data_IF_587165961973
#
_entry.id   IF_587165961973
#
_cell.length_a   1.000
_cell.length_b   1.000
_cell.length_c   1.000
_cell.angle_alpha   90.00
_cell.angle_beta   90.00
_cell.angle_gamma   90.00
#
_symmetry.space_group_name_H-M   'P 1'
#
loop_
_entity.id
_entity.type
_entity.pdbx_description
1 polymer ?
#
# COMPACT_ATOMS: atom_id res chain seq x y z
N UNK A 1 4.99 -5.52 39.71
CA UNK A 1 4.81 -6.18 38.46
C UNK A 1 3.40 -6.86 38.92
N UNK A 2 2.04 -6.27 38.77
CA UNK A 2 0.99 -7.15 38.33
C UNK A 2 0.81 -7.88 37.14
N UNK A 3 0.96 -9.22 36.64
CA UNK A 3 0.38 -9.73 35.57
C UNK A 3 -1.12 -9.77 35.88
N UNK A 4 -1.53 -8.83 34.83
CA UNK A 4 -3.37 -8.69 35.00
C UNK A 4 -3.32 -8.01 33.13
N UNK A 5 -3.45 -9.07 32.45
CA UNK A 5 -3.68 -9.07 31.32
C UNK A 5 -5.24 -9.00 31.01
N UNK A 6 -5.70 -8.29 30.87
CA UNK A 6 -7.01 -8.41 30.39
C UNK A 6 -7.19 -8.79 29.36
N UNK A 7 -7.73 -9.91 29.09
CA UNK A 7 -8.54 -9.97 27.79
C UNK A 7 -9.67 -9.08 27.04
N UNK A 8 -9.06 -8.18 26.83
CA UNK A 8 -9.86 -7.06 26.48
C UNK A 8 -10.74 -7.44 25.54
N UNK A 9 -11.84 -7.74 25.48
CA UNK A 9 -12.71 -7.90 24.01
C UNK A 9 -13.14 -7.01 23.49
N UNK A 10 -11.73 -7.42 21.94
CA UNK A 10 -12.19 -6.70 20.50
C UNK A 10 -12.60 -6.21 20.36
N UNK A 11 -13.02 -4.52 21.08
CA UNK A 11 -14.26 -4.11 20.53
C UNK A 11 -13.64 -3.98 18.88
N UNK A 12 -14.90 -4.56 17.98
CA UNK A 12 -15.07 -4.35 16.74
C UNK A 12 -15.37 -2.47 16.25
N UNK A 13 -14.66 -1.74 16.04
CA UNK A 13 -15.28 -0.54 15.77
C UNK A 13 -15.68 -0.25 14.57
N UNK A 14 -16.50 0.81 14.37
CA UNK A 14 -17.49 1.12 13.22
C UNK A 14 -16.44 0.87 11.90
N UNK A 15 -14.83 1.42 12.38
CA UNK A 15 -13.95 1.76 11.32
C UNK A 15 -13.32 0.77 10.86
N UNK A 16 -13.18 -0.50 11.57
CA UNK A 16 -12.80 -1.97 11.35
C UNK A 16 -13.61 -2.38 10.34
N UNK A 17 -14.99 -2.55 10.36
CA UNK A 17 -15.70 -2.74 9.72
C UNK A 17 -16.15 -2.15 8.20
N UNK A 18 -15.75 -0.78 8.21
CA UNK A 18 -15.23 -0.04 6.83
C UNK A 18 -14.11 -0.47 6.45
N UNK A 19 -13.16 -0.42 7.12
CA UNK A 19 -11.71 -0.65 6.56
C UNK A 19 -12.10 -2.26 5.87
N UNK A 20 -12.91 -3.36 6.48
CA UNK A 20 -12.24 -4.54 6.28
C UNK A 20 -13.50 -4.89 4.76
N UNK A 21 -14.47 -3.98 4.83
CA UNK A 21 -15.18 -3.82 3.51
C UNK A 21 -14.60 -2.99 2.53
N UNK A 22 -13.73 -2.30 2.63
CA UNK A 22 -13.36 -1.16 1.71
C UNK A 22 -11.80 -2.31 1.00
N UNK A 23 -10.96 -2.59 1.95
CA UNK A 23 -9.61 -3.23 1.77
C UNK A 23 -10.19 -4.84 1.12
N UNK A 24 -11.49 -5.76 1.43
CA UNK A 24 -12.01 -6.89 0.92
C UNK A 24 -12.52 -6.79 -0.66
N UNK A 25 -13.23 -5.35 -0.66
CA UNK A 25 -14.23 -5.19 -2.05
C UNK A 25 -12.62 -4.60 -2.87
N UNK A 26 -11.91 -3.95 -2.81
CA UNK A 26 -10.51 -3.25 -3.36
C UNK A 26 -9.99 -4.66 -3.87
N UNK A 27 -9.68 -6.02 -3.00
CA UNK A 27 -8.47 -6.76 -2.95
C UNK A 27 -9.24 -7.70 -4.23
N UNK A 28 -10.90 -7.98 -3.91
CA UNK A 28 -11.74 -8.61 -4.60
C UNK A 28 -11.65 -8.33 -6.68
N UNK A 29 -11.97 -7.21 -6.37
CA UNK A 29 -11.75 -6.22 -7.64
C UNK A 29 -10.50 -6.30 -7.96
N UNK A 30 -9.59 -6.67 -7.56
CA UNK A 30 -7.89 -6.90 -8.21
C UNK A 30 -7.87 -8.49 -8.96
N UNK A 31 -8.56 -9.49 -7.51
CA UNK A 31 -8.56 -10.30 -8.05
C UNK A 31 -9.07 -10.91 -9.84
N UNK A 32 -9.85 -10.24 -9.79
CA UNK A 32 -10.76 -10.26 -11.25
C UNK A 32 -10.53 -9.59 -12.31
N UNK A 33 -9.66 -8.38 -12.11
CA UNK A 33 -8.91 -7.81 -13.06
C UNK A 33 -8.10 -8.65 -13.93
N UNK A 34 -7.89 -8.83 -15.43
CA UNK A 34 -7.26 -10.27 -16.19
C UNK A 34 -5.67 -9.11 -16.16
N UNK A 35 -5.69 -7.93 -16.52
CA UNK A 35 -4.56 -7.34 -17.03
C UNK A 35 -3.62 -6.89 -15.89
N UNK A 36 -2.35 -7.17 -15.73
CA UNK A 36 -1.30 -6.88 -14.71
C UNK A 36 -1.27 -4.93 -14.56
N UNK A 37 -1.48 -4.23 -15.54
CA UNK A 37 -1.61 -2.57 -15.49
C UNK A 37 -2.61 -2.24 -14.47
N UNK A 38 -4.20 -2.89 -14.92
CA UNK A 38 -5.27 -2.67 -13.83
C UNK A 38 -5.23 -3.03 -12.53
N UNK A 39 -4.67 -4.21 -12.40
CA UNK A 39 -4.30 -4.91 -10.92
C UNK A 39 -3.37 -3.45 -10.21
N UNK A 40 -2.18 -3.25 -10.69
CA UNK A 40 -1.41 -2.09 -10.03
C UNK A 40 -1.61 -0.82 -10.08
N UNK A 41 -3.02 -0.34 -10.92
CA UNK A 41 -3.30 0.66 -11.16
C UNK A 41 -4.50 0.60 -9.26
N UNK A 42 -5.28 -0.39 -9.37
CA UNK A 42 -6.30 -0.67 -8.65
C UNK A 42 -5.44 -0.86 -7.03
N UNK A 43 -4.95 -1.41 -7.03
CA UNK A 43 -3.76 -1.81 -5.66
C UNK A 43 -2.86 -0.33 -5.31
N UNK A 44 -3.01 0.94 -6.06
CA UNK A 44 -2.16 1.97 -6.14
C UNK A 44 -3.60 3.34 -4.72
N UNK A 45 -4.64 2.66 -5.19
CA UNK A 45 -5.68 3.84 -4.85
C UNK A 45 -6.02 3.72 -3.30
N UNK A 46 -5.39 5.05 -2.63
CA UNK A 46 -5.69 4.85 -1.24
C UNK A 46 -6.95 5.12 -0.40
N UNK A 47 -7.75 4.12 -0.98
CA UNK A 47 -8.77 3.57 -0.18
C UNK A 47 -8.26 3.23 1.36
N UNK A 48 -7.83 2.21 1.55
CA UNK A 48 -7.13 1.53 2.35
C UNK A 48 -6.32 2.58 3.73
N UNK A 49 -5.09 3.10 2.89
CA UNK A 49 -5.18 4.95 3.54
C UNK A 49 -6.02 5.88 4.20
N UNK A 50 -7.15 6.26 3.11
CA UNK A 50 -7.72 7.05 3.82
C UNK A 50 -8.88 6.43 5.14
N UNK A 51 -9.61 5.42 4.99
CA UNK A 51 -9.75 4.26 6.00
C UNK A 51 -9.02 4.43 7.05
N UNK A 52 -8.43 4.58 6.91
CA UNK A 52 -7.08 3.60 8.61
C UNK A 52 -7.07 5.39 8.88
N UNK A 53 -6.40 6.49 8.46
CA UNK A 53 -6.07 7.94 8.95
C UNK A 53 -7.32 8.18 9.51
N UNK A 54 -8.57 8.31 8.82
CA UNK A 54 -9.80 8.83 9.46
C UNK A 54 -10.09 7.86 10.90
N UNK A 55 -10.09 6.38 10.58
CA UNK A 55 -10.11 5.58 11.93
C UNK A 55 -9.10 5.96 12.79
N UNK A 56 -7.69 6.43 12.69
CA UNK A 56 -7.22 6.96 13.92
C UNK A 56 -7.36 8.31 14.35
N UNK A 57 -7.85 8.99 13.59
CA UNK A 57 -7.92 10.50 13.59
C UNK A 57 -6.73 10.92 14.24
N UNK A 58 -5.32 10.83 14.24
CA UNK A 58 -4.06 11.34 14.38
C UNK A 58 -3.31 12.39 13.23
N UNK A 59 -2.79 13.66 13.55
CA UNK A 59 -1.79 13.95 12.49
C UNK A 59 -1.16 13.05 11.56
N UNK A 60 -1.15 13.66 10.61
CA UNK A 60 -0.16 12.61 9.87
C UNK A 60 0.92 13.15 9.55
N UNK A 61 2.40 12.59 9.41
CA UNK A 61 3.94 12.95 9.99
C UNK A 61 4.67 12.12 9.12
N UNK A 62 5.82 12.32 9.64
CA UNK A 62 6.73 11.31 9.24
C UNK A 62 6.87 10.02 9.22
N UNK A 63 6.52 9.42 10.26
CA UNK A 63 5.87 7.97 10.67
C UNK A 63 5.17 7.42 8.89
N UNK A 64 4.31 8.22 8.34
CA UNK A 64 3.47 7.55 7.24
C UNK A 64 4.12 7.92 6.29
N UNK A 65 5.30 8.74 5.76
CA UNK A 65 6.37 9.00 5.06
C UNK A 65 7.43 7.79 4.79
N UNK A 66 7.99 7.13 6.26
CA UNK A 66 8.98 5.95 6.48
C UNK A 66 7.93 4.98 5.92
N UNK A 67 6.59 5.30 6.03
CA UNK A 67 5.63 3.60 6.24
C UNK A 67 5.70 3.30 4.23
N UNK A 68 5.88 4.58 3.23
CA UNK A 68 5.80 4.62 1.96
C UNK A 68 7.05 3.86 2.01
N UNK A 69 8.66 4.04 2.45
CA UNK A 69 9.47 3.47 1.96
C UNK A 69 9.65 2.18 2.12
N UNK A 70 8.91 1.24 3.22
CA UNK A 70 8.66 0.24 3.78
C UNK A 70 7.94 -0.20 2.55
N UNK A 71 6.64 0.43 2.26
CA UNK A 71 5.79 -0.51 1.58
C UNK A 71 6.62 -0.96 -0.01
N UNK A 72 7.49 -0.10 -0.35
CA UNK A 72 8.24 0.21 -1.42
C UNK A 72 9.20 -0.95 -1.16
N UNK A 73 9.85 -1.36 0.21
CA UNK A 73 10.70 -2.13 0.25
C UNK A 73 10.21 -3.53 0.20
N UNK A 74 9.05 -3.46 0.72
CA UNK A 74 7.76 -5.06 0.78
C UNK A 74 7.49 -5.75 -0.75
N UNK A 75 7.52 -4.81 -1.47
CA UNK A 75 7.04 -5.05 -3.00
C UNK A 75 8.52 -5.41 -3.59
N UNK A 76 9.22 -4.85 -3.75
CA UNK A 76 10.47 -4.96 -4.67
C UNK A 76 10.87 -6.30 -3.91
N UNK A 77 10.95 -6.26 -2.40
CA UNK A 77 11.24 -7.08 -1.55
C UNK A 77 10.62 -9.10 -1.84
N UNK A 78 9.35 -9.10 -1.84
CA UNK A 78 8.58 -10.02 -2.40
C UNK A 78 9.21 -10.09 -4.25
N UNK A 79 9.17 -9.49 -4.56
CA UNK A 79 9.52 -9.87 -6.14
C UNK A 79 11.00 -10.38 -6.30
N UNK A 80 11.85 -10.27 -5.25
CA UNK A 80 13.08 -10.53 -5.44
C UNK A 80 13.36 -12.05 -4.90
N UNK A 81 11.83 -11.98 -3.54
CA UNK A 81 12.21 -13.58 -2.51
C UNK A 81 11.65 -14.59 -3.73
N UNK A 82 10.48 -13.85 -4.42
CA UNK A 82 9.55 -14.32 -5.18
C UNK A 82 10.71 -15.19 -6.66
N UNK A 83 11.75 -14.68 -6.96
CA UNK A 83 12.47 -15.72 -7.74
C UNK A 83 12.90 -16.87 -7.35
N UNK A 84 13.07 -17.44 -6.13
CA UNK A 84 13.71 -17.94 -5.36
C UNK A 84 12.58 -18.98 -4.31
N UNK A 85 11.91 -18.32 -4.24
CA UNK A 85 10.69 -18.74 -3.34
C UNK A 85 9.26 -19.10 -4.00
N UNK A 86 8.32 -19.85 -3.57
CA UNK A 86 6.71 -19.62 -3.55
C UNK A 86 6.64 -18.67 -3.12
N UNK A 87 5.24 -17.68 -3.88
CA UNK A 87 4.78 -16.73 -3.08
C UNK A 87 4.43 -16.44 -1.82
N UNK A 88 3.80 -17.56 -1.45
CA UNK A 88 3.37 -17.55 -0.30
C UNK A 88 4.17 -16.87 0.91
N UNK A 89 5.43 -18.36 1.20
CA UNK A 89 6.72 -17.84 2.12
C UNK A 89 7.53 -16.69 1.62
N UNK A 90 7.16 -16.29 0.31
CA UNK A 90 7.65 -14.36 0.21
C UNK A 90 7.21 -13.20 0.52
N UNK A 91 5.66 -13.80 0.67
CA UNK A 91 5.01 -13.19 1.10
C UNK A 91 4.94 -12.77 2.94
N UNK A 92 5.07 -13.60 3.16
CA UNK A 92 5.16 -14.08 5.35
C UNK A 92 6.32 -13.24 5.06
N UNK A 93 7.56 -13.80 4.77
CA UNK A 93 8.86 -13.07 5.13
C UNK A 93 9.22 -11.33 4.77
N UNK A 94 8.03 -10.91 3.56
CA UNK A 94 7.74 -9.68 3.75
C UNK A 94 7.01 -8.84 4.65
N UNK A 95 5.71 -9.57 4.68
CA UNK A 95 5.09 -9.17 5.74
C UNK A 95 5.89 -9.20 7.49
N UNK A 96 6.37 -9.97 7.56
CA UNK A 96 7.12 -10.09 9.03
C UNK A 96 8.17 -8.68 9.28
N UNK A 97 9.11 -8.36 7.65
CA UNK A 97 10.47 -7.73 7.42
C UNK A 97 9.69 -6.04 7.60
N UNK A 98 8.24 -5.75 7.21
CA UNK A 98 8.15 -4.94 7.30
C UNK A 98 7.56 -4.65 8.96
N UNK A 99 6.93 -5.85 9.82
CA UNK A 99 6.61 -5.44 10.82
C UNK A 99 7.85 -4.53 11.79
N UNK A 100 8.96 -5.91 11.40
CA UNK A 100 9.79 -5.75 12.18
C UNK A 100 10.61 -4.01 12.22
N UNK A 101 10.85 -3.86 10.83
CA UNK A 101 11.47 -2.74 10.32
C UNK A 101 10.26 -1.45 11.09
N UNK A 102 8.93 -1.54 10.92
CA UNK A 102 7.99 -0.60 11.33
C UNK A 102 8.69 -0.25 13.09
N UNK A 103 8.61 -1.44 13.92
CA UNK A 103 9.07 -1.22 15.27
C UNK A 103 9.92 -1.02 15.11
N UNK A 104 11.65 -0.87 14.36
CA UNK A 104 12.70 -0.22 14.96
C UNK A 104 12.03 1.22 14.60
N UNK A 105 11.52 1.57 13.77
CA UNK A 105 11.47 3.13 12.88
C UNK A 105 10.73 3.75 14.08
N UNK A 106 9.77 2.80 14.20
CA UNK A 106 8.64 3.73 15.56
C UNK A 106 9.43 4.82 16.44
N UNK A 107 10.92 4.24 17.18
CA UNK A 107 11.38 4.79 17.88
C UNK A 107 12.17 6.13 17.52
N UNK A 108 12.42 6.70 15.96
CA UNK A 108 13.41 7.64 15.63
C UNK A 108 12.33 8.12 14.40
N UNK A 109 11.47 7.51 14.21
CA UNK A 109 10.33 7.80 13.37
C UNK A 109 9.97 9.98 14.30
N UNK A 110 9.78 9.85 15.47
CA UNK A 110 9.20 11.34 16.00
C UNK A 110 10.21 12.19 15.99
N UNK A 111 11.33 12.03 15.90
CA UNK A 111 12.64 13.00 16.07
C UNK A 111 12.42 13.60 14.22
N UNK A 112 12.48 12.87 13.40
CA UNK A 112 12.64 13.03 11.93
C UNK A 112 11.28 14.54 11.33
N UNK A 113 12.31 15.24 10.79
CA UNK A 113 11.54 16.49 10.11
C UNK A 113 10.63 15.98 9.07
N UNK A 114 9.75 16.02 8.80
CA UNK A 114 8.59 15.44 7.47
C UNK A 114 9.10 16.08 6.41
N UNK A 115 9.30 17.24 6.17
CA UNK A 115 9.64 17.61 4.71
C UNK A 115 11.08 17.08 4.19
N UNK A 116 12.40 17.43 4.91
CA UNK A 116 13.50 16.24 4.34
C UNK A 116 13.14 14.79 3.88
N UNK A 117 12.57 14.19 4.91
CA UNK A 117 12.01 12.69 5.11
C UNK A 117 11.33 12.56 3.80
N UNK A 118 10.46 13.46 3.42
CA UNK A 118 9.00 13.76 2.44
C UNK A 118 10.02 13.78 0.88
N UNK A 119 10.77 14.74 1.08
CA UNK A 119 11.47 15.22 -0.39
C UNK A 119 12.36 14.10 -0.65
N UNK A 120 13.19 13.17 0.45
CA UNK A 120 14.23 11.97 0.13
C UNK A 120 13.67 10.82 -0.23
N UNK A 121 12.34 10.57 -0.20
CA UNK A 121 10.77 9.51 -0.45
C UNK A 121 10.69 9.91 -1.70
N UNK A 122 10.34 11.15 -2.08
CA UNK A 122 9.69 11.33 -3.33
C UNK A 122 10.94 11.21 -4.25
N UNK A 123 12.60 11.56 -3.90
CA UNK A 123 13.54 11.58 -4.75
C UNK A 123 14.42 10.26 -5.16
N UNK A 124 13.89 9.05 -4.14
CA UNK A 124 14.17 7.49 -4.64
C UNK A 124 13.05 6.98 -5.41
N UNK A 125 11.57 7.64 -4.85
CA UNK A 125 10.67 7.53 -5.77
C UNK A 125 10.36 7.71 -7.83
N UNK A 126 11.05 8.86 -8.02
CA UNK A 126 11.63 9.64 -9.23
C UNK A 126 12.63 8.88 -9.78
N UNK A 127 14.02 8.46 -9.25
CA UNK A 127 14.87 7.87 -9.78
C UNK A 127 14.55 6.13 -10.10
N UNK A 128 13.62 5.52 -9.05
CA UNK A 128 13.44 3.90 -9.49
C UNK A 128 12.03 4.53 -10.25
N UNK A 129 11.40 5.37 -10.58
CA UNK A 129 10.69 5.25 -11.39
C UNK A 129 10.71 5.28 -13.43
N UNK A 130 12.09 6.00 -13.85
CA UNK A 130 13.16 6.16 -13.96
C UNK A 130 13.88 5.40 -14.76
N UNK A 131 14.14 4.43 -13.39
CA UNK A 131 15.20 3.16 -13.63
C UNK A 131 14.77 1.97 -14.52
N UNK A 132 13.46 1.99 -14.05
CA UNK A 132 12.49 0.47 -14.27
C UNK A 132 12.02 0.53 -15.94
N UNK A 133 12.50 -0.43 -16.23
CA UNK A 133 12.60 -0.86 -17.76
C UNK A 133 10.86 -1.49 -17.49
N UNK A 134 9.91 -1.31 -18.87
CA UNK A 134 8.84 -1.39 -19.33
C UNK A 134 9.46 -3.38 -19.51
N UNK A 135 7.62 -4.25 -19.16
CA UNK A 135 8.24 -5.91 -19.61
C UNK A 135 6.81 -5.85 -19.62
N UNK A 136 6.69 -6.90 -21.03
CA UNK A 136 5.30 -7.65 -20.84
C UNK A 136 5.20 -8.56 -19.95
N UNK A 137 3.90 -8.92 -19.49
CA UNK A 137 3.47 -9.66 -18.31
C UNK A 137 2.31 -10.33 -19.17
N UNK A 138 1.91 -11.45 -18.65
CA UNK A 138 0.90 -12.61 -19.16
C UNK A 138 -0.50 -12.13 -18.32
N UNK A 139 -1.24 -12.11 -18.83
CA UNK A 139 -2.83 -11.45 -17.91
C UNK A 139 -3.09 -13.30 -17.32
N UNK A 140 -3.99 -12.75 -16.15
CA UNK A 140 -4.14 -13.71 -15.04
C UNK A 140 -5.45 -13.07 -14.54
N UNK A 141 -6.61 -14.25 -14.43
CA UNK A 141 -7.41 -13.58 -13.37
C UNK A 141 -7.86 -15.15 -12.61
N UNK A 142 -8.21 -14.46 -11.09
CA UNK A 142 -8.52 -15.83 -10.14
C UNK A 142 -9.72 -16.77 -11.15
N UNK A 143 -9.74 -18.30 -10.88
CA UNK A 143 -10.52 -18.54 -11.84
C UNK A 143 -12.13 -19.29 -10.36
N UNK A 144 -11.28 -18.79 -9.50
CA UNK A 144 -12.54 -19.09 -8.01
C UNK A 144 -13.93 -18.07 -8.82
N UNK A 145 -15.04 -18.84 -8.44
CA UNK A 145 -16.27 -18.03 -8.11
C UNK A 145 -16.09 -16.55 -7.00
N UNK A 146 -16.90 -16.05 -7.02
CA UNK A 146 -16.75 -14.21 -6.21
C UNK A 146 -17.36 -14.95 -5.25
N UNK A 147 -18.21 -16.13 -4.73
CA UNK A 147 -18.76 -16.25 -3.73
C UNK A 147 -18.03 -17.20 -2.60
N UNK A 148 -16.91 -17.26 -3.07
CA UNK A 148 -15.99 -18.64 -2.27
C UNK A 148 -14.06 -17.16 -2.36
N UNK A 149 -14.43 -16.75 -3.25
CA UNK A 149 -13.37 -16.04 -3.10
C UNK A 149 -13.30 -14.58 -2.47
N UNK A 150 -14.47 -13.66 -2.19
CA UNK A 150 -15.18 -12.60 -1.31
C UNK A 150 -14.46 -13.22 -0.04
N UNK A 151 -15.61 -13.68 0.55
CA UNK A 151 -15.05 -14.39 1.84
C UNK A 151 -13.73 -15.02 2.13
N UNK A 152 -12.93 -15.75 1.43
CA UNK A 152 -11.32 -15.97 1.76
C UNK A 152 -10.54 -15.16 1.67
N UNK A 153 -10.78 -13.73 1.15
CA UNK A 153 -10.08 -12.86 0.91
C UNK A 153 -10.71 -11.94 2.11
N UNK A 154 -12.03 -11.78 2.94
CA UNK A 154 -12.41 -11.33 4.09
C UNK A 154 -11.75 -11.85 5.50
N UNK A 155 -11.22 -13.14 5.45
CA UNK A 155 -10.61 -14.00 6.30
C UNK A 155 -9.19 -13.23 6.24
N UNK A 156 -8.29 -13.39 5.34
CA UNK A 156 -7.37 -12.84 5.60
C UNK A 156 -7.45 -11.50 5.68
N UNK A 157 -7.84 -10.89 5.49
CA UNK A 157 -8.21 -9.00 5.62
C UNK A 157 -8.13 -9.00 6.98
N UNK A 158 -9.88 -9.78 7.74
CA UNK A 158 -9.72 -9.83 8.98
C UNK A 158 -8.03 -10.19 9.85
N UNK A 159 -8.15 -11.22 9.15
CA UNK A 159 -6.86 -11.72 10.29
C UNK A 159 -5.49 -10.77 10.40
N UNK A 160 -5.69 -10.09 9.03
CA UNK A 160 -4.32 -8.55 8.79
C UNK A 160 -4.51 -7.54 9.79
N UNK A 161 -5.80 -7.61 9.91
CA UNK A 161 -6.16 -6.28 10.70
C UNK A 161 -6.04 -6.23 12.15
N UNK A 162 -5.98 -7.39 12.66
CA UNK A 162 -5.52 -7.74 14.42
C UNK A 162 -4.43 -7.22 14.69
N UNK A 163 -3.18 -7.55 13.30
CA UNK A 163 -1.87 -6.61 13.66
C UNK A 163 -1.78 -5.17 13.50
N UNK A 164 -2.52 -4.62 12.87
CA UNK A 164 -2.44 -2.78 12.49
C UNK A 164 -2.10 -1.88 13.78
N UNK A 165 -2.34 -2.32 15.05
CA UNK A 165 -2.90 -1.67 15.80
C UNK A 165 -1.26 -1.60 16.43
N UNK A 166 -0.29 -2.57 16.84
CA UNK A 166 0.90 -2.76 17.19
C UNK A 166 1.43 -1.55 16.18
N UNK A 167 1.52 -1.03 15.24
CA UNK A 167 2.34 -0.18 13.90
C UNK A 167 2.11 1.19 14.19
N UNK A 168 1.21 1.89 15.01
CA UNK A 168 0.51 3.40 14.57
C UNK A 168 0.60 3.58 13.45
N UNK A 169 1.33 4.99 13.17
CA UNK A 169 1.43 5.83 11.78
C UNK A 169 1.80 4.75 10.62
N UNK A 170 2.65 3.60 11.17
CA UNK A 170 3.02 3.03 10.08
C UNK A 170 2.00 1.90 9.48
N UNK A 171 1.00 1.60 9.74
CA UNK A 171 -0.32 1.03 10.12
C UNK A 171 -1.20 1.51 8.74
N UNK A 172 -1.00 2.67 8.36
CA UNK A 172 -1.62 3.39 7.54
C UNK A 172 -0.91 3.03 6.15
N UNK A 173 -0.01 2.75 6.03
CA UNK A 173 0.85 2.01 4.62
C UNK A 173 0.97 0.67 4.88
N UNK A 174 0.32 -0.24 6.16
CA UNK A 174 0.25 -1.91 6.15
C UNK A 174 0.49 -2.54 4.77
N UNK A 175 0.39 -3.06 4.44
CA UNK A 175 0.15 -3.97 3.30
C UNK A 175 -0.73 -5.17 3.66
N UNK A 176 -1.96 -4.36 3.92
CA UNK A 176 -3.13 -5.33 3.60
C UNK A 176 -3.75 -5.81 2.29
N UNK A 177 -3.68 -4.63 1.70
CA UNK A 177 -3.60 -4.85 0.16
C UNK A 177 -2.60 -5.43 -0.41
N UNK A 178 -1.52 -4.82 -0.47
CA UNK A 178 0.24 -5.30 -0.91
C UNK A 178 -0.05 -6.94 -0.76
N UNK A 179 -0.42 -7.73 0.15
CA UNK A 179 -0.22 -9.07 0.50
C UNK A 179 -1.30 -9.92 -0.49
N UNK A 180 -2.35 -9.12 -0.52
CA UNK A 180 -3.25 -9.61 -1.23
C UNK A 180 -3.22 -9.53 -3.07
N UNK A 181 -2.86 -8.40 -3.18
CA UNK A 181 -2.43 -7.58 -4.66
C UNK A 181 -1.27 -8.47 -4.94
N UNK A 182 -0.26 -8.53 -4.26
CA UNK A 182 0.62 -9.41 -4.87
C UNK A 182 0.68 -10.76 -4.99
N UNK A 183 -0.09 -11.62 -4.09
CA UNK A 183 -0.48 -12.75 -4.40
C UNK A 183 -1.48 -13.04 -5.77
N UNK A 184 -2.16 -12.26 -6.33
CA UNK A 184 -3.15 -12.17 -7.29
C UNK A 184 -2.74 -12.09 -8.54
N UNK A 185 -1.84 -10.95 -8.42
CA UNK A 185 -0.62 -10.55 -9.89
C UNK A 185 1.07 -11.29 -9.74
N UNK A 186 0.43 -12.20 -8.79
CA UNK A 186 2.48 -13.38 -9.06
C UNK A 186 2.65 -13.18 -10.31
N UNK A 187 1.86 -12.98 -11.18
CA UNK A 187 2.53 -13.71 -13.02
C UNK A 187 2.84 -11.70 -13.49
N UNK A 188 1.97 -11.03 -12.21
CA UNK A 188 2.39 -9.96 -13.10
C UNK A 188 3.21 -8.82 -11.95
N UNK A 189 4.39 -9.19 -11.27
CA UNK A 189 4.58 -8.65 -10.04
C UNK A 189 5.88 -7.51 -10.56
N UNK A 190 6.43 -7.85 -11.70
CA UNK A 190 7.15 -6.29 -12.12
C UNK A 190 6.01 -5.44 -12.39
N UNK A 191 4.93 -5.28 -13.24
CA UNK A 191 4.30 -4.19 -13.49
C UNK A 191 3.79 -3.83 -12.09
N UNK A 192 3.55 -4.43 -11.54
CA UNK A 192 3.03 -4.00 -9.88
C UNK A 192 4.07 -3.07 -9.14
N UNK A 193 5.48 -3.61 -9.61
CA UNK A 193 6.64 -2.92 -8.71
C UNK A 193 6.94 -2.34 -9.54
N UNK A 194 6.61 -1.69 -10.61
CA UNK A 194 7.13 -0.22 -11.58
C UNK A 194 5.99 0.72 -11.19
N UNK A 195 4.65 0.33 -10.60
CA UNK A 195 3.77 1.03 -10.63
C UNK A 195 4.29 1.75 -8.96
N UNK A 196 4.87 0.78 -7.75
CA UNK A 196 5.13 1.32 -6.78
C UNK A 196 6.03 2.58 -6.39
N UNK A 197 6.72 2.70 -7.28
CA UNK A 197 7.15 4.27 -7.46
C UNK A 197 6.35 5.26 -7.74
N UNK A 198 5.78 5.09 -8.76
CA UNK A 198 4.06 6.27 -9.15
C UNK A 198 3.62 6.38 -7.90
N UNK A 199 3.05 5.15 -7.45
CA UNK A 199 1.84 5.45 -5.99
C UNK A 199 2.82 5.80 -5.19
N UNK A 200 4.28 6.15 -5.04
CA UNK A 200 5.29 6.56 -3.99
C UNK A 200 5.06 8.26 -4.33
N UNK A 201 4.92 8.36 -5.10
CA UNK A 201 5.41 9.84 -5.25
C UNK A 201 3.85 10.56 -5.50
N UNK A 202 2.93 9.64 -5.68
CA UNK A 202 1.63 10.19 -5.23
C UNK A 202 1.69 10.27 -4.29
N UNK A 203 1.37 9.41 -2.82
CA UNK A 203 1.04 9.73 -1.77
C UNK A 203 2.10 10.51 -1.59
N UNK A 204 3.52 10.91 -1.12
CA UNK A 204 3.87 11.67 -1.06
C UNK A 204 3.39 13.10 -1.01
N UNK A 205 3.18 13.57 -2.81
CA UNK A 205 2.50 14.68 -2.53
C UNK A 205 1.00 15.03 -1.76
N UNK A 206 0.46 13.41 -1.76
CA UNK A 206 -0.89 13.81 -1.02
C UNK A 206 -0.43 13.97 0.47
N UNK A 207 0.37 12.99 1.16
CA UNK A 207 0.78 13.55 2.30
C UNK A 207 1.31 15.20 2.65
N UNK A 208 1.79 15.30 2.29
CA UNK A 208 2.74 16.78 2.08
C UNK A 208 1.24 17.55 1.71
N UNK A 209 0.12 17.63 0.96
CA UNK A 209 -1.08 18.50 1.03
C UNK A 209 -1.85 18.20 2.09
N UNK A 210 -1.83 16.92 2.78
CA UNK A 210 -2.72 16.81 4.11
C UNK A 210 -1.92 17.00 5.37
N UNK A 211 -0.27 17.00 5.66
CA UNK A 211 0.29 17.86 6.29
C UNK A 211 0.20 19.47 6.16
N UNK A 212 0.08 19.73 5.49
CA UNK A 212 -0.17 21.36 5.52
C UNK A 212 -1.98 22.15 5.87
N UNK A 213 -2.46 21.25 5.25
CA UNK A 213 -3.98 21.25 5.39
C UNK A 213 -4.51 20.81 6.85
N UNK A 214 -3.76 20.35 7.41
CA UNK A 214 -4.65 19.57 8.40
C UNK A 214 -5.24 20.20 9.68
N UNK A 215 -3.53 21.21 9.95
CA UNK A 215 -3.89 22.32 10.89
C UNK A 215 -5.30 23.22 10.62
N UNK A 216 -5.78 23.70 9.43
CA UNK A 216 -6.48 24.86 8.90
C UNK A 216 -8.08 24.40 8.75
N UNK A 217 -7.94 23.28 7.75
CA UNK A 217 -9.08 22.57 7.40
C UNK A 217 -9.78 20.76 8.08
N UNK A 218 -8.63 20.67 9.30
CA UNK A 218 -9.13 18.87 9.88
C UNK A 218 -8.33 18.40 9.09
N UNK A 219 -8.10 17.34 9.28
CA UNK A 219 -8.06 15.95 8.93
C UNK A 219 -8.80 15.36 7.76
N UNK A 220 -10.06 15.45 7.71
CA UNK A 220 -10.90 15.12 7.06
C UNK A 220 -10.78 16.25 5.88
N UNK A 221 -11.01 17.78 5.91
CA UNK A 221 -10.67 18.35 5.02
C UNK A 221 -9.02 18.98 3.93
N UNK A 222 -8.31 17.78 4.88
CA UNK A 222 -7.38 17.87 4.25
C UNK A 222 -7.15 16.70 3.54
N UNK A 223 -7.97 15.86 3.73
CA UNK A 223 -8.00 14.16 3.12
C UNK A 223 -8.44 14.51 1.77
N UNK A 224 -9.62 15.01 1.84
CA UNK A 224 -10.82 15.41 0.36
C UNK A 224 -9.61 16.30 -0.28
N UNK A 225 -8.64 17.40 -0.25
CA UNK A 225 -8.27 18.25 -0.83
C UNK A 225 -6.91 17.38 -1.21
N UNK A 226 -6.25 16.47 -1.02
CA UNK A 226 -4.96 16.07 -0.61
C UNK A 226 -5.41 14.89 -1.79
N UNK A 227 -6.52 14.27 -2.00
CA UNK A 227 -7.24 13.06 -3.22
C UNK A 227 -7.30 13.86 -4.52
N UNK A 228 -7.23 15.14 -4.44
CA UNK A 228 -7.66 15.71 -5.98
C UNK A 228 -5.69 15.70 -6.23
N UNK A 229 -4.72 16.41 -5.41
CA UNK A 229 -3.07 16.43 -5.59
C UNK A 229 -2.99 15.05 -5.77
N UNK A 230 -3.62 14.08 -5.33
CA UNK A 230 -3.04 12.65 -5.41
C UNK A 230 -3.26 12.09 -6.74
N UNK A 231 -4.39 12.55 -7.67
CA UNK A 231 -4.74 12.10 -8.46
C UNK A 231 -4.46 12.58 -9.57
N UNK A 232 -3.87 14.00 -9.37
CA UNK A 232 -3.40 15.15 -10.29
C UNK A 232 -1.48 14.51 -10.69
N UNK A 233 -1.50 14.08 -9.45
CA UNK A 233 -0.17 13.00 -9.85
C UNK A 233 0.06 12.03 -10.29
N UNK A 234 -1.01 10.96 -9.87
CA UNK A 234 -0.85 9.40 -10.17
C UNK A 234 -1.42 9.43 -11.61
N UNK A 235 -2.11 10.44 -12.36
CA UNK A 235 -2.90 10.00 -13.58
C UNK A 235 -1.74 10.06 -14.58
N UNK A 236 -0.89 11.69 -14.55
CA UNK A 236 -0.44 11.28 -15.69
C UNK A 236 0.89 10.93 -16.06
N UNK A 237 1.52 9.94 -14.27
CA UNK A 237 2.65 9.33 -14.77
C UNK A 237 2.18 7.75 -14.81
N UNK A 238 0.83 7.30 -14.52
CA UNK A 238 0.41 6.59 -14.40
C UNK A 238 0.10 6.44 -16.32
N UNK A 239 -0.80 7.13 -16.77
CA UNK A 239 -0.62 7.43 -18.28
C UNK A 239 0.98 7.30 -19.17
N UNK A 240 1.45 7.85 -18.97
CA UNK A 240 3.02 7.88 -19.38
C UNK A 240 3.54 6.41 -18.98
N UNK A 241 3.38 6.07 -18.37
CA UNK A 241 3.96 4.49 -17.39
C UNK A 241 3.44 3.54 -19.30
N UNK A 242 1.89 3.51 -18.78
CA UNK A 242 1.53 2.95 -20.08
C UNK A 242 1.35 2.99 -21.30
N UNK A 243 1.57 4.06 -21.43
CA UNK A 243 2.66 4.65 -23.45
C UNK A 243 3.56 3.74 -23.81
N UNK A 244 4.39 3.99 -22.67
CA UNK A 244 5.92 2.93 -22.49
C UNK A 244 5.34 1.64 -22.93
N UNK A 245 4.44 0.80 -21.76
CA UNK A 245 4.10 -0.29 -22.32
C UNK A 245 3.81 -0.61 -23.63
N UNK A 246 2.90 -0.15 -24.23
CA UNK A 246 1.98 -0.30 -25.42
C UNK A 246 3.65 0.00 -26.25
N UNK A 247 4.17 0.57 -25.99
CA UNK A 247 5.21 0.75 -27.22
C UNK A 247 6.75 -0.30 -26.76
N UNK A 248 6.68 -1.19 -25.87
CA UNK A 248 7.88 -1.78 -25.41
C UNK A 248 7.43 -3.25 -26.10
N UNK A 249 9.06 -3.46 -26.95
CA UNK A 249 9.54 -4.36 -28.28
C UNK A 249 8.97 -5.90 -27.25
N UNK A 250 8.22 -6.57 -27.85
CA UNK A 250 8.04 -8.54 -27.68
C UNK A 250 9.22 -8.67 -27.58
N UNK A 251 9.85 -8.77 -25.67
CA UNK A 251 11.16 -9.81 -25.62
C UNK A 251 10.37 -10.87 -25.61
N UNK A 252 10.66 -12.03 -26.81
CA UNK A 252 10.53 -13.82 -26.58
C UNK A 252 11.45 -13.99 -25.55
#
# INVERSE_FOLDING_TARGET
>A
MPAGRYLSAVSVSYWDLALLGVVTLQATAIAYLPRPRWKALVLSLPFPFTALVLSQGRPVGTSQILALVLLLLFFHGIRLLHQRLPIVPALACGLVGYILLSHLLLKTAADLPFWPAALAASALALALYFLHSPRTEPDHRTPLPIYLKLPAIGAIVGLLLLIKESLQGFATLFPILGVIGSYEARKGLWTVCRQVPVLMTAMCAMLAAIYTAQDTCGLAGGLLISWAVYLAVLWPLTLRLWTQDALAPQRT
#
